data_IF_353949776814
#
_entry.id   IF_353949776814
#
_cell.length_a   1.000
_cell.length_b   1.000
_cell.length_c   1.000
_cell.angle_alpha   90.00
_cell.angle_beta   90.00
_cell.angle_gamma   90.00
#
_symmetry.space_group_name_H-M   'P 1'
#
loop_
_entity.id
_entity.type
_entity.pdbx_description
1 polymer ?
#
# COMPACT_ATOMS: atom_id res chain seq x y z
N UNK A 1 4.89 -3.53 2.27
CA UNK A 1 6.23 -2.55 2.28
C UNK A 1 5.51 -1.38 1.76
N UNK A 2 6.52 -0.19 2.40
CA UNK A 2 6.40 1.08 1.39
C UNK A 2 7.25 0.97 0.30
N UNK A 3 6.89 1.60 -0.94
CA UNK A 3 7.73 1.56 -2.02
C UNK A 3 8.93 2.04 -1.83
N UNK A 4 9.42 3.15 -1.17
CA UNK A 4 10.48 3.72 -1.14
C UNK A 4 11.32 2.41 0.21
N UNK A 5 11.03 1.78 0.78
CA UNK A 5 11.93 0.88 1.27
C UNK A 5 12.15 -0.55 0.52
N UNK A 6 10.85 -0.99 -0.37
CA UNK A 6 11.35 -2.11 -1.27
C UNK A 6 11.65 -2.11 -2.70
N UNK A 7 11.83 -0.71 -2.88
CA UNK A 7 12.65 0.18 -4.30
C UNK A 7 13.58 0.41 -3.73
N UNK A 8 14.61 0.37 -2.29
CA UNK A 8 15.77 0.70 -2.20
C UNK A 8 16.63 1.88 -1.90
N UNK A 9 15.49 3.14 -1.49
CA UNK A 9 15.58 4.38 -2.07
C UNK A 9 15.75 5.01 -0.73
N UNK A 10 15.73 6.32 -0.55
CA UNK A 10 15.79 6.88 1.00
C UNK A 10 14.44 6.64 1.71
N UNK A 11 14.81 6.32 2.97
CA UNK A 11 13.64 5.73 3.94
C UNK A 11 13.61 6.87 4.83
N UNK A 12 12.40 7.23 5.43
CA UNK A 12 11.94 7.85 6.46
C UNK A 12 10.88 7.01 6.67
N UNK A 13 10.40 8.31 8.24
CA UNK A 13 9.03 8.02 8.81
C UNK A 13 7.96 7.87 7.50
N UNK A 14 7.90 8.45 6.91
CA UNK A 14 6.86 7.77 6.04
C UNK A 14 6.10 6.44 5.38
N UNK A 15 7.57 5.70 5.89
CA UNK A 15 7.27 4.02 5.88
C UNK A 15 6.34 3.71 6.73
N UNK A 16 6.32 4.30 7.87
CA UNK A 16 5.53 3.19 8.74
C UNK A 16 3.88 4.40 8.45
N UNK A 17 3.67 5.31 8.01
CA UNK A 17 2.68 5.91 7.74
C UNK A 17 2.12 5.12 6.48
N UNK A 18 2.97 4.78 5.46
CA UNK A 18 2.16 3.66 4.08
C UNK A 18 1.82 2.29 4.65
N UNK A 19 2.88 2.40 5.83
CA UNK A 19 2.05 0.58 6.48
C UNK A 19 1.14 0.58 7.31
N UNK A 20 1.18 1.50 8.31
CA UNK A 20 -0.04 1.69 8.61
C UNK A 20 -1.54 1.61 7.86
N UNK A 21 -1.55 2.77 6.82
CA UNK A 21 -2.43 2.74 5.61
C UNK A 21 -2.53 1.32 5.09
N UNK A 22 -1.72 0.34 5.08
CA UNK A 22 -2.16 -0.97 4.55
C UNK A 22 -2.99 -1.37 5.61
N UNK A 23 -2.36 -1.85 6.48
CA UNK A 23 -3.23 -2.52 7.74
C UNK A 23 -4.68 -2.11 7.95
N UNK A 24 -4.67 -0.53 7.94
CA UNK A 24 -6.12 -0.17 8.16
C UNK A 24 -6.73 -0.29 6.69
N UNK A 25 -6.07 -0.56 5.66
CA UNK A 25 -7.33 -1.00 4.48
C UNK A 25 -7.74 -2.57 4.79
N UNK A 26 -6.62 -3.53 5.29
CA UNK A 26 -7.43 -4.78 5.57
C UNK A 26 -7.48 -5.23 6.22
N UNK A 27 -7.48 -4.22 7.99
CA UNK A 27 -8.92 -4.28 8.58
C UNK A 27 -10.23 -4.05 8.20
N UNK A 28 -10.36 -2.86 7.64
CA UNK A 28 -11.78 -2.33 6.87
C UNK A 28 -11.96 -2.98 5.68
N UNK A 29 -11.62 -3.76 5.06
CA UNK A 29 -11.94 -4.53 4.07
C UNK A 29 -11.74 -5.97 4.43
N UNK A 30 -10.77 -6.95 5.13
CA UNK A 30 -10.81 -8.31 5.77
C UNK A 30 -9.97 -8.81 4.23
N UNK A 31 -9.54 -7.91 3.62
CA UNK A 31 -8.76 -8.70 2.35
C UNK A 31 -7.14 -8.02 2.36
N UNK A 32 -6.07 -9.31 1.54
CA UNK A 32 -4.69 -8.45 2.24
C UNK A 32 -4.63 -7.76 1.34
N UNK A 33 -3.64 -6.38 1.37
CA UNK A 33 -3.39 -5.96 0.30
C UNK A 33 -2.06 -6.64 -0.91
N UNK A 34 -2.51 -6.24 -1.89
CA UNK A 34 -1.72 -6.98 -3.12
C UNK A 34 -2.52 -8.01 -3.23
N UNK A 35 -3.39 -8.64 -2.54
CA UNK A 35 -3.70 -10.17 -2.81
C UNK A 35 -4.30 -10.61 -4.13
N UNK A 36 -4.87 -9.55 -5.01
CA UNK A 36 -5.60 -9.86 -6.12
C UNK A 36 -3.61 -10.66 -7.50
N UNK A 37 -2.98 -10.02 -6.80
CA UNK A 37 -1.54 -10.31 -7.69
C UNK A 37 -1.12 -11.95 -7.22
N UNK A 38 -1.78 -12.20 -5.92
CA UNK A 38 -1.30 -13.45 -5.45
C UNK A 38 -0.06 -13.61 -4.92
N UNK A 39 0.91 -15.06 -5.36
CA UNK A 39 2.18 -15.22 -4.62
C UNK A 39 2.86 -15.05 -5.53
N UNK A 40 3.49 -13.61 -5.55
CA UNK A 40 4.52 -13.26 -6.28
C UNK A 40 6.18 -13.51 -6.10
N UNK A 41 7.22 -13.77 -6.48
CA UNK A 41 8.36 -13.68 -6.50
C UNK A 41 9.08 -12.42 -5.65
N UNK A 42 9.99 -12.53 -5.28
CA UNK A 42 10.80 -10.79 -5.00
C UNK A 42 10.77 -9.79 -5.76
N UNK A 43 11.55 -10.35 -6.83
CA UNK A 43 11.58 -9.37 -7.66
C UNK A 43 10.03 -8.24 -8.50
N UNK A 44 9.60 -9.91 -8.38
CA UNK A 44 8.04 -8.99 -8.71
C UNK A 44 7.21 -7.80 -7.89
N UNK A 45 7.70 -8.16 -6.81
CA UNK A 45 7.27 -7.20 -6.05
C UNK A 45 8.26 -5.81 -5.90
N UNK A 46 8.90 -6.26 -5.98
CA UNK A 46 9.72 -4.53 -6.27
C UNK A 46 9.47 -3.76 -7.57
N UNK A 47 8.90 -4.97 -8.70
CA UNK A 47 8.73 -3.71 -9.76
C UNK A 47 7.19 -3.31 -9.60
N UNK A 48 6.34 -4.32 -8.98
CA UNK A 48 4.72 -3.61 -8.03
C UNK A 48 4.62 -2.44 -7.11
N UNK A 49 5.86 -3.03 -6.76
CA UNK A 49 5.22 -2.19 -5.43
C UNK A 49 6.58 -0.93 -5.06
N UNK A 50 7.59 -1.27 -5.52
CA UNK A 50 8.77 -0.13 -5.62
C UNK A 50 8.66 1.30 -6.64
N UNK A 51 8.70 -0.09 -8.13
CA UNK A 51 8.65 0.87 -9.29
C UNK A 51 7.66 1.02 -10.50
N UNK A 52 6.60 0.74 -10.11
CA UNK A 52 5.41 0.95 -11.02
C UNK A 52 4.62 2.27 -10.10
N UNK A 53 3.49 2.63 -11.05
CA UNK A 53 2.67 3.77 -9.96
C UNK A 53 1.62 3.37 -9.68
N UNK A 54 1.20 1.76 -9.19
CA UNK A 54 -0.19 1.36 -8.59
C UNK A 54 0.56 1.50 -7.25
N UNK A 55 -0.99 2.27 -6.34
CA UNK A 55 -1.15 2.20 -5.17
C UNK A 55 -2.19 1.04 -4.82
N UNK A 56 -2.54 0.38 -3.46
CA UNK A 56 -3.35 0.00 -2.98
C UNK A 56 -5.07 0.35 -3.33
N UNK A 57 -5.51 -0.85 -3.94
CA UNK A 57 -6.86 -0.12 -4.13
C UNK A 57 -7.76 -0.25 -3.16
N UNK A 58 -7.91 1.13 -2.75
CA UNK A 58 -9.41 1.60 -1.73
C UNK A 58 -10.87 1.43 -2.30
N UNK A 59 -11.34 0.85 -1.75
CA UNK A 59 -12.73 0.61 -1.48
C UNK A 59 -14.01 1.79 -1.72
N UNK A 60 -14.66 2.15 -2.94
CA UNK A 60 -15.97 2.96 -2.85
C UNK A 60 -16.89 2.44 -1.86
N UNK A 61 -16.71 1.54 -1.07
CA UNK A 61 -17.58 1.19 -0.49
C UNK A 61 -17.33 1.90 1.24
N UNK A 62 -16.10 2.00 1.65
CA UNK A 62 -15.78 3.19 2.56
C UNK A 62 -16.42 4.17 2.70
N UNK A 63 -16.36 4.64 3.96
CA UNK A 63 -16.80 6.11 4.18
C UNK A 63 -15.91 7.04 3.38
N UNK A 64 -16.20 8.15 3.41
CA UNK A 64 -15.24 9.29 2.55
C UNK A 64 -14.52 9.75 3.86
N UNK A 65 -14.34 9.85 4.74
CA UNK A 65 -12.99 9.84 5.77
C UNK A 65 -12.40 8.98 5.63
N UNK A 66 -12.87 7.66 5.09
CA UNK A 66 -12.20 6.77 5.57
C UNK A 66 -11.19 6.52 4.50
N UNK A 67 -11.74 6.79 3.24
CA UNK A 67 -11.12 6.84 1.69
C UNK A 67 -9.94 7.77 1.87
N UNK A 68 -10.35 9.39 2.01
CA UNK A 68 -9.74 10.44 2.44
C UNK A 68 -8.07 9.81 3.14
N UNK A 69 -8.05 9.54 4.54
CA UNK A 69 -7.03 8.86 5.29
C UNK A 69 -6.35 7.71 4.69
N UNK A 70 -6.83 7.11 3.81
CA UNK A 70 -6.47 5.81 3.47
C UNK A 70 -5.29 6.67 2.24
N UNK A 71 -6.30 7.40 1.49
CA UNK A 71 -5.15 8.10 0.06
C UNK A 71 -4.21 9.46 0.68
N UNK A 72 -4.72 9.44 2.21
CA UNK A 72 -3.42 10.31 2.39
C UNK A 72 -1.92 9.40 3.32
N UNK A 73 -2.38 8.28 3.69
CA UNK A 73 -1.47 7.43 3.89
C UNK A 73 -0.79 6.60 2.84
N UNK A 74 -1.57 6.26 1.55
CA UNK A 74 -0.79 5.67 0.38
C UNK A 74 -0.29 6.38 -0.46
N UNK A 75 0.64 7.49 -0.07
CA UNK A 75 1.12 8.54 -1.11
C UNK A 75 2.49 7.74 -1.59
N UNK A 76 3.22 8.01 -2.89
CA UNK A 76 3.85 7.44 -3.40
C UNK A 76 4.99 8.44 -3.69
#
# INVERSE_FOLDING_TARGET
>A
MAPELIGGRLVDFAVDIWAFGCSVLEMLTGKTVWGEHGDLVHDDWVDLIGHSDLTPQISTRLSAEAQDFLMRCLVK
#
